data_IF_584936020834
#
_entry.id   IF_584936020834
#
_cell.length_a   1.000
_cell.length_b   1.000
_cell.length_c   1.000
_cell.angle_alpha   90.00
_cell.angle_beta   90.00
_cell.angle_gamma   90.00
#
_symmetry.space_group_name_H-M   'P 1'
#
loop_
_entity.id
_entity.type
_entity.pdbx_description
1 polymer ?
#
# COMPACT_ATOMS: atom_id res chain seq x y z
N UNK A 1 -6.73 -14.67 39.91
CA UNK A 1 -7.84 -15.86 38.98
C UNK A 1 -8.98 -14.25 38.99
N UNK A 2 -8.93 -13.98 37.36
CA UNK A 2 -9.01 -12.63 36.68
C UNK A 2 -8.50 -11.79 36.49
N UNK A 3 -7.19 -12.25 35.15
CA UNK A 3 -6.16 -11.09 34.90
C UNK A 3 -7.47 -11.33 33.37
N UNK A 4 -8.37 -10.66 32.97
CA UNK A 4 -9.27 -10.84 32.17
C UNK A 4 -10.12 -9.02 32.20
N UNK A 5 -9.83 -8.11 32.24
CA UNK A 5 -10.81 -6.68 31.68
C UNK A 5 -9.65 -5.78 31.86
N UNK A 6 -8.97 -5.20 30.25
CA UNK A 6 -8.11 -4.43 30.49
C UNK A 6 -7.78 -3.95 28.75
N UNK A 7 -8.50 -5.23 28.00
CA UNK A 7 -7.50 -5.08 26.75
C UNK A 7 -9.18 -4.82 25.66
N UNK A 8 -10.46 -5.18 25.99
CA UNK A 8 -11.25 -4.37 25.59
C UNK A 8 -12.04 -3.09 25.53
N UNK A 9 -11.76 -2.26 26.48
CA UNK A 9 -12.07 -0.87 26.38
C UNK A 9 -10.45 -0.08 25.28
N UNK A 10 -9.48 -0.60 25.24
CA UNK A 10 -8.69 -0.07 24.55
C UNK A 10 -8.90 -0.43 23.00
N UNK A 11 -9.11 -1.40 23.18
CA UNK A 11 -10.14 -1.87 22.05
C UNK A 11 -11.09 -1.39 21.39
N UNK A 12 -11.69 -0.72 21.86
CA UNK A 12 -12.85 0.02 21.52
C UNK A 12 -12.59 1.34 21.08
N UNK A 13 -11.87 2.03 21.67
CA UNK A 13 -11.14 3.48 21.54
C UNK A 13 -10.11 3.59 20.18
N UNK A 14 -9.39 2.61 19.89
CA UNK A 14 -8.96 2.23 18.69
C UNK A 14 -9.18 2.05 17.74
N UNK A 15 -10.54 1.35 17.60
CA UNK A 15 -11.43 1.31 16.63
C UNK A 15 -12.32 2.61 16.17
N UNK A 16 -12.72 3.64 17.14
CA UNK A 16 -12.97 4.61 16.89
C UNK A 16 -11.84 6.06 16.52
N UNK A 17 -10.74 5.47 16.62
CA UNK A 17 -9.71 6.96 16.19
C UNK A 17 -9.27 6.32 14.86
N UNK A 18 -9.46 4.99 14.96
CA UNK A 18 -8.73 4.73 13.29
C UNK A 18 -9.90 4.81 12.69
N UNK A 19 -11.26 4.47 12.72
CA UNK A 19 -12.45 5.12 11.34
C UNK A 19 -12.01 6.57 12.20
N UNK A 20 -11.89 7.38 12.63
CA UNK A 20 -11.64 9.44 12.47
C UNK A 20 -10.66 8.76 10.90
N UNK A 21 -9.61 8.42 11.18
CA UNK A 21 -8.68 8.56 9.81
C UNK A 21 -8.97 7.90 8.53
N UNK A 22 -9.69 6.82 9.00
CA UNK A 22 -10.26 5.48 7.72
C UNK A 22 -9.23 4.63 7.41
N UNK A 23 -8.28 4.60 8.65
CA UNK A 23 -6.92 3.26 7.74
C UNK A 23 -7.18 1.91 8.31
N UNK A 24 -7.25 1.82 6.95
CA UNK A 24 -7.60 0.06 6.73
C UNK A 24 -6.61 -1.15 6.89
N UNK A 25 -6.51 -2.10 7.32
CA UNK A 25 -5.29 -3.24 6.95
C UNK A 25 -6.18 -3.46 5.41
N UNK A 26 -4.47 -3.68 4.51
CA UNK A 26 -4.58 -3.82 3.01
C UNK A 26 -5.06 -2.85 1.96
N UNK A 27 -5.15 -1.41 2.94
CA UNK A 27 -5.53 -0.24 2.01
C UNK A 27 -3.99 0.73 1.53
N UNK A 28 -4.06 1.22 0.33
CA UNK A 28 -3.08 2.42 0.53
C UNK A 28 -3.56 3.60 0.82
N UNK A 29 -2.18 4.55 1.40
CA UNK A 29 -2.39 5.67 1.81
C UNK A 29 -0.82 6.11 1.35
N UNK A 30 -0.71 7.47 1.30
CA UNK A 30 -0.07 8.37 1.01
C UNK A 30 0.59 9.01 2.30
N UNK A 31 1.79 8.56 3.02
CA UNK A 31 2.03 10.06 3.58
C UNK A 31 3.09 10.48 3.75
N UNK A 32 2.79 11.76 3.47
CA UNK A 32 4.08 12.93 2.93
C UNK A 32 4.40 12.90 1.32
N UNK A 33 5.39 12.59 0.57
CA UNK A 33 5.86 12.75 -0.50
C UNK A 33 5.00 10.27 -1.27
N UNK A 34 5.51 10.18 -0.22
CA UNK A 34 5.33 8.58 -0.04
C UNK A 34 4.10 7.65 -0.42
N UNK A 35 4.21 6.57 -0.89
CA UNK A 35 2.85 5.73 -1.14
C UNK A 35 2.99 4.47 -0.30
N UNK A 36 2.05 4.06 0.70
CA UNK A 36 2.87 3.30 1.42
C UNK A 36 1.04 2.27 1.90
N UNK A 37 1.45 0.90 1.59
CA UNK A 37 0.38 0.08 1.94
C UNK A 37 0.65 -0.58 3.49
N UNK A 38 -0.70 -0.28 3.93
CA UNK A 38 -0.89 -0.64 5.60
C UNK A 38 -0.59 -2.21 5.60
N UNK A 39 0.54 -3.35 5.79
CA UNK A 39 -0.23 -4.28 6.07
C UNK A 39 -0.94 -4.78 7.58
N UNK A 40 -1.04 -3.92 8.51
CA UNK A 40 -0.82 -4.69 10.19
C UNK A 40 -1.07 -2.80 10.66
N UNK A 41 -2.34 -2.78 11.54
CA UNK A 41 -2.47 -1.72 12.48
C UNK A 41 -2.87 -2.24 14.04
N UNK A 42 -1.54 -2.08 15.00
CA UNK A 42 -1.21 -2.26 15.70
C UNK A 42 -1.11 -1.57 17.14
N UNK A 43 -0.03 -1.99 17.94
CA UNK A 43 0.83 -0.77 18.84
C UNK A 43 1.80 0.13 17.91
N UNK A 44 2.26 -0.92 16.47
CA UNK A 44 2.92 -0.27 15.46
C UNK A 44 1.87 -0.31 14.35
N UNK A 45 2.53 0.60 13.27
CA UNK A 45 1.81 0.35 12.06
C UNK A 45 2.91 -0.05 11.19
N UNK A 46 2.60 -1.52 10.78
CA UNK A 46 3.77 -2.15 9.52
C UNK A 46 3.09 -1.68 8.33
N UNK A 47 3.78 -1.40 7.91
CA UNK A 47 4.13 -0.67 6.59
C UNK A 47 4.62 -0.59 5.52
N UNK A 48 4.60 -1.08 4.06
CA UNK A 48 4.95 -1.49 2.87
C UNK A 48 5.04 -0.66 1.84
N UNK A 49 6.37 0.45 1.30
CA UNK A 49 6.78 1.45 0.52
C UNK A 49 6.27 0.57 -0.95
N UNK A 50 5.62 1.07 -1.91
CA UNK A 50 4.81 1.29 -2.92
C UNK A 50 6.29 1.36 -3.89
N UNK A 51 6.69 2.74 -3.71
CA UNK A 51 7.39 2.98 -4.26
C UNK A 51 9.18 2.60 -4.73
N UNK A 52 9.78 2.43 -2.98
CA UNK A 52 10.51 1.72 -3.35
C UNK A 52 10.44 -0.48 -2.87
N UNK A 53 9.35 -0.50 -2.29
CA UNK A 53 9.10 -2.16 -1.74
C UNK A 53 10.17 -2.25 -0.71
N UNK A 54 10.43 -1.14 0.12
CA UNK A 54 11.10 -1.48 1.30
C UNK A 54 10.00 -1.85 2.52
N UNK A 55 9.65 -2.47 3.70
CA UNK A 55 9.21 -2.87 4.62
C UNK A 55 9.45 -1.67 5.45
N UNK A 56 9.03 -0.92 6.44
CA UNK A 56 9.14 0.13 7.46
C UNK A 56 8.09 -0.01 8.27
N UNK A 57 8.52 0.33 9.45
CA UNK A 57 7.49 0.03 10.70
C UNK A 57 7.93 1.35 11.71
N UNK A 58 6.52 2.05 11.57
CA UNK A 58 6.51 3.71 12.52
C UNK A 58 5.53 3.12 13.65
N UNK A 59 5.66 4.01 15.01
CA UNK A 59 4.63 4.63 15.24
C UNK A 59 3.52 5.06 14.92
N UNK A 60 2.15 4.91 15.21
CA UNK A 60 1.35 5.63 14.94
C UNK A 60 1.44 6.72 14.94
N UNK A 61 1.85 7.07 16.07
CA UNK A 61 1.47 8.85 16.65
C UNK A 61 2.70 9.64 15.64
N UNK A 62 3.61 9.19 15.01
CA UNK A 62 4.66 9.64 13.97
C UNK A 62 4.43 9.91 12.43
N UNK A 63 3.09 8.84 12.48
CA UNK A 63 2.67 8.87 10.62
C UNK A 63 1.71 10.01 10.70
N UNK A 64 2.20 11.15 10.08
CA UNK A 64 2.03 12.83 10.27
C UNK A 64 1.02 13.20 9.73
N UNK A 65 0.39 12.46 8.13
CA UNK A 65 -1.15 12.41 7.48
C UNK A 65 -0.94 11.62 6.88
N UNK A 66 -1.66 10.71 7.24
CA UNK A 66 -2.33 9.48 6.01
C UNK A 66 -3.18 9.63 4.88
N UNK A 67 -3.10 9.84 3.87
CA UNK A 67 -4.57 10.60 3.14
C UNK A 67 -4.73 8.70 2.63
N UNK A 68 -5.83 8.86 2.13
CA UNK A 68 -6.60 7.28 1.88
C UNK A 68 -6.39 7.35 0.02
N UNK A 69 -5.37 6.46 -0.26
CA UNK A 69 -5.18 6.84 -2.20
C UNK A 69 -6.19 5.65 -2.79
N UNK A 70 -6.31 4.48 -2.34
CA UNK A 70 -6.90 3.76 -2.90
C UNK A 70 -7.55 2.55 -1.74
N UNK A 71 -8.41 1.77 -2.37
CA UNK A 71 -8.80 0.39 -1.50
C UNK A 71 -7.96 -0.85 -2.02
N UNK A 72 -7.33 -2.18 -1.36
CA UNK A 72 -6.60 -3.44 -2.10
C UNK A 72 -7.80 -4.00 -3.62
N UNK A 73 -8.99 -3.60 -3.49
CA UNK A 73 -10.07 -4.10 -4.54
C UNK A 73 -10.17 -3.24 -5.31
N UNK A 74 -9.15 -1.54 -5.31
CA UNK A 74 -9.32 -0.57 -6.55
C UNK A 74 -8.18 -1.20 -7.73
N UNK A 75 -7.22 -2.11 -7.04
CA UNK A 75 -5.98 -2.40 -7.64
C UNK A 75 -6.47 -3.47 -9.16
N UNK A 76 -5.98 -3.21 -10.14
CA UNK A 76 -6.40 -3.54 -11.47
C UNK A 76 -5.46 -4.37 -12.28
N UNK A 77 -5.36 -5.29 -12.47
CA UNK A 77 -4.64 -6.52 -13.85
C UNK A 77 -3.77 -5.69 -14.71
N UNK A 78 -2.33 -5.05 -14.92
CA UNK A 78 -2.04 -4.34 -16.01
C UNK A 78 -0.73 -5.32 -16.64
N UNK A 79 -0.36 -5.47 -17.95
CA UNK A 79 0.71 -6.24 -17.92
C UNK A 79 1.80 -5.82 -18.09
N UNK A 80 2.97 -6.67 -17.72
CA UNK A 80 4.53 -5.94 -17.69
C UNK A 80 5.18 -5.73 -19.16
N UNK A 81 5.21 -5.06 -19.74
CA UNK A 81 5.80 -5.05 -20.92
C UNK A 81 7.66 -4.81 -20.68
N UNK A 82 8.28 -4.24 -19.87
CA UNK A 82 9.37 -4.33 -20.24
C UNK A 82 9.81 -3.84 -18.59
N UNK A 83 11.13 -4.72 -17.89
CA UNK A 83 11.61 -4.53 -17.55
C UNK A 83 13.46 -4.46 -17.21
N UNK A 84 13.61 -3.01 -16.02
CA UNK A 84 14.96 -2.66 -16.71
C UNK A 84 15.43 -2.69 -14.92
N UNK A 85 16.93 -2.52 -14.66
CA UNK A 85 17.46 -3.02 -13.39
C UNK A 85 16.38 -1.79 -12.01
N UNK A 86 16.28 -0.59 -12.59
CA UNK A 86 15.72 0.30 -12.02
C UNK A 86 14.56 0.72 -12.08
N UNK A 87 13.64 0.61 -13.40
CA UNK A 87 12.00 0.94 -13.71
C UNK A 87 11.71 -0.46 -14.55
N UNK A 88 10.42 -0.29 -14.62
CA UNK A 88 9.21 -1.57 -15.12
C UNK A 88 8.76 -0.41 -15.67
N UNK A 89 7.85 -1.12 -17.52
CA UNK A 89 6.95 -0.84 -18.15
C UNK A 89 5.87 -1.30 -17.56
N UNK A 90 4.68 -0.84 -17.51
CA UNK A 90 3.13 -1.22 -17.65
C UNK A 90 2.85 -0.99 -18.31
N UNK A 91 1.92 -1.71 -19.66
CA UNK A 91 0.78 -1.39 -20.23
C UNK A 91 -0.71 -1.19 -19.42
N UNK A 92 -1.07 0.15 -19.33
CA UNK A 92 -2.38 0.26 -19.15
C UNK A 92 -3.34 0.14 -19.54
N UNK A 93 -4.59 -0.78 -19.41
CA UNK A 93 -5.21 -1.85 -19.40
C UNK A 93 -6.41 -0.75 -19.87
N UNK A 94 -6.61 0.57 -19.91
CA UNK A 94 -7.89 1.17 -20.20
C UNK A 94 -7.19 2.46 -21.51
N UNK A 95 -5.70 2.45 -21.41
CA UNK A 95 -5.59 3.44 -22.17
C UNK A 95 -4.17 3.07 -23.28
N UNK A 96 -3.98 1.83 -23.05
CA UNK A 96 -3.25 1.04 -23.89
C UNK A 96 -1.81 1.36 -23.78
N UNK A 97 -1.25 2.48 -23.27
CA UNK A 97 -0.18 2.91 -23.05
C UNK A 97 0.75 2.70 -22.15
N UNK A 98 1.87 2.65 -22.33
CA UNK A 98 3.43 2.14 -21.75
C UNK A 98 3.72 3.10 -20.78
N UNK A 99 3.25 3.09 -19.71
CA UNK A 99 3.64 4.04 -18.32
C UNK A 99 4.97 3.31 -17.49
N UNK A 100 6.17 4.16 -17.85
CA UNK A 100 7.10 3.59 -16.90
C UNK A 100 7.23 4.27 -15.91
N UNK A 101 7.51 3.55 -15.08
CA UNK A 101 7.88 3.91 -13.44
C UNK A 101 9.06 3.00 -12.32
N UNK A 102 9.11 3.11 -11.70
CA UNK A 102 10.65 2.56 -10.66
C UNK A 102 10.22 1.40 -10.45
N UNK A 103 11.46 0.56 -10.46
CA UNK A 103 11.05 -0.75 -10.22
C UNK A 103 11.03 -1.00 -8.61
N UNK A 104 9.89 -1.36 -8.14
CA UNK A 104 9.63 -1.88 -6.70
C UNK A 104 10.55 -3.06 -6.01
N UNK A 105 11.29 -3.17 -4.61
CA UNK A 105 12.14 -4.37 -4.68
C UNK A 105 11.26 -5.66 -4.60
N UNK A 106 10.11 -5.52 -4.31
CA UNK A 106 9.15 -6.53 -4.39
C UNK A 106 8.34 -7.36 -5.55
N UNK A 107 9.25 -6.46 -6.52
CA UNK A 107 8.67 -6.80 -8.08
C UNK A 107 9.35 -8.47 -8.55
N UNK A 108 8.57 -10.01 -8.26
CA UNK A 108 9.09 -10.86 -8.91
C UNK A 108 8.19 -11.74 -9.79
N UNK A 109 7.75 -10.99 -10.49
CA UNK A 109 7.01 -11.41 -12.05
C UNK A 109 8.17 -11.28 -13.13
N UNK A 110 7.51 -12.19 -14.33
CA UNK A 110 8.49 -12.35 -15.41
C UNK A 110 7.87 -11.46 -16.39
N UNK A 111 9.24 -10.51 -17.52
CA UNK A 111 8.25 -10.39 -18.85
C UNK A 111 6.72 -10.46 -19.14
N UNK A 112 6.05 -10.09 -19.37
CA UNK A 112 4.82 -10.44 -20.19
C UNK A 112 3.82 -11.47 -19.60
N UNK A 113 3.74 -10.84 -17.93
CA UNK A 113 2.95 -11.73 -17.20
C UNK A 113 2.07 -10.29 -16.61
N UNK A 114 0.72 -10.26 -15.74
CA UNK A 114 0.05 -9.46 -15.20
C UNK A 114 0.89 -8.97 -13.77
N UNK A 115 0.87 -7.95 -13.94
CA UNK A 115 1.00 -6.47 -12.53
C UNK A 115 -0.21 -6.81 -12.25
N UNK A 116 -0.37 -6.13 -10.24
CA UNK A 116 -1.47 -5.35 -10.15
C UNK A 116 -1.07 -4.05 -9.81
N UNK A 117 -2.00 -3.00 -10.21
CA UNK A 117 -1.41 -1.83 -10.64
C UNK A 117 -2.91 -0.82 -9.81
N UNK A 118 -2.63 0.40 -9.07
CA UNK A 118 -3.06 1.12 -8.26
C UNK A 118 -2.82 2.58 -9.36
N UNK A 119 -4.17 2.97 -10.07
CA UNK A 119 -4.13 4.29 -10.58
C UNK A 119 -4.20 5.21 -9.04
N UNK A 120 -3.35 6.32 -9.34
CA UNK A 120 -3.88 7.56 -8.15
C UNK A 120 -3.40 8.88 -8.61
N UNK A 121 -3.87 9.97 -8.28
CA UNK A 121 -3.83 11.35 -8.57
C UNK A 121 -2.07 11.71 -8.97
N UNK A 122 -1.22 11.13 -8.55
CA UNK A 122 0.04 11.25 -8.55
C UNK A 122 0.82 9.96 -9.98
N UNK A 123 0.26 9.45 -10.31
CA UNK A 123 0.66 8.66 -11.43
C UNK A 123 -0.03 7.12 -10.90
N UNK A 124 0.87 6.21 -11.49
CA UNK A 124 0.68 4.18 -11.41
C UNK A 124 1.29 3.81 -10.43
N UNK A 125 1.16 3.32 -9.81
CA UNK A 125 2.02 2.40 -9.13
C UNK A 125 1.81 0.84 -8.61
N UNK A 126 2.91 -0.42 -8.92
CA UNK A 126 2.46 -1.48 -8.46
C UNK A 126 2.54 -1.75 -7.32
N UNK A 127 1.41 -2.75 -7.03
CA UNK A 127 1.38 -3.25 -5.85
C UNK A 127 1.65 -4.79 -5.59
N UNK A 128 1.89 -5.15 -4.61
CA UNK A 128 1.95 -6.91 -4.82
C UNK A 128 0.30 -7.41 -4.68
N UNK A 129 0.85 -8.29 -5.26
CA UNK A 129 -0.85 -9.51 -5.52
C UNK A 129 -1.37 -10.07 -4.18
N UNK A 130 -2.79 -10.25 -4.40
CA UNK A 130 -2.95 -10.72 -2.89
C UNK A 130 -3.00 -12.29 -2.65
#
# INVERSE_FOLDING_TARGET
MFIICCIEIALIIRRHRSSSLGIREGGYYKSGEKVIKIQNCGKHVSAFDLETGKRFMENFNDLIVVKKLSRRLDAIPAVLVADEESTIQVMDPETYESVTIKRPEFLSVELGNEVNIVKTAKGIYVVPGV
#
